data_IF_932313896372
#
_entry.id   IF_932313896372
#
_cell.length_a   1.000
_cell.length_b   1.000
_cell.length_c   1.000
_cell.angle_alpha   90.00
_cell.angle_beta   90.00
_cell.angle_gamma   90.00
#
_symmetry.space_group_name_H-M   'P 1'
#
loop_
_entity.id
_entity.type
_entity.pdbx_description
1 polymer ?
#
# COMPACT_ATOMS: atom_id res chain seq x y z
N UNK A 1 35.47 0.07 33.90
CA UNK A 1 34.22 -1.01 33.93
C UNK A 1 33.68 -1.17 32.34
N UNK A 2 33.47 -1.94 32.15
CA UNK A 2 32.75 -2.20 30.94
C UNK A 2 31.40 -2.03 31.09
N UNK A 3 30.63 -1.96 29.36
CA UNK A 3 29.66 -0.89 29.54
C UNK A 3 28.86 -2.49 30.41
N UNK A 4 27.09 -1.98 30.50
CA UNK A 4 26.41 -3.09 30.74
C UNK A 4 25.33 -2.65 29.22
N UNK A 5 24.46 -4.10 28.68
CA UNK A 5 23.52 -3.69 27.92
C UNK A 5 22.69 -2.16 28.28
N UNK A 6 22.16 -2.26 29.24
CA UNK A 6 21.24 -0.98 29.90
C UNK A 6 21.64 0.04 29.80
N UNK A 7 23.01 0.19 30.34
CA UNK A 7 24.11 1.45 29.74
C UNK A 7 24.04 1.91 28.11
N UNK A 8 24.46 1.26 27.82
CA UNK A 8 24.31 1.13 26.21
C UNK A 8 22.70 1.85 25.70
N UNK A 9 22.00 0.53 25.91
CA UNK A 9 20.48 1.30 25.54
C UNK A 9 20.27 3.31 26.14
N UNK A 10 20.49 3.57 27.22
CA UNK A 10 19.82 4.21 27.76
C UNK A 10 20.87 5.34 27.02
N UNK A 11 22.08 5.15 26.90
CA UNK A 11 22.65 6.38 26.04
C UNK A 11 22.44 6.24 24.31
N UNK A 12 22.12 5.19 23.94
CA UNK A 12 21.58 5.42 22.60
C UNK A 12 20.56 5.89 21.99
N UNK A 13 19.72 5.70 23.48
CA UNK A 13 18.27 6.56 23.65
C UNK A 13 18.59 7.88 23.34
N UNK A 14 19.30 8.70 24.98
CA UNK A 14 19.41 9.69 24.53
C UNK A 14 20.04 10.30 23.60
N UNK A 15 21.10 9.85 23.03
CA UNK A 15 21.41 10.32 21.57
C UNK A 15 20.42 10.79 20.43
N UNK A 16 19.30 9.64 20.22
CA UNK A 16 18.48 9.76 19.40
C UNK A 16 17.19 10.58 19.98
N UNK A 17 17.04 11.10 21.29
CA UNK A 17 16.48 12.07 21.67
C UNK A 17 16.67 12.87 21.25
N UNK A 18 18.61 13.35 22.05
CA UNK A 18 18.78 14.92 21.53
C UNK A 18 18.90 15.32 20.28
N UNK A 19 18.82 14.14 19.27
CA UNK A 19 18.68 14.43 17.72
C UNK A 19 16.93 14.84 17.17
N UNK A 20 16.40 14.67 18.11
CA UNK A 20 14.52 14.83 17.73
C UNK A 20 14.05 13.78 17.39
N UNK A 21 14.67 12.63 17.21
CA UNK A 21 14.03 11.36 17.16
C UNK A 21 12.63 11.81 17.97
N UNK A 22 11.72 11.04 16.85
CA UNK A 22 9.97 10.64 17.63
C UNK A 22 10.13 9.85 18.28
N UNK A 23 10.69 8.76 18.41
CA UNK A 23 10.31 7.47 19.21
C UNK A 23 11.72 6.80 19.60
N UNK A 24 12.71 7.39 20.34
CA UNK A 24 14.26 7.33 20.54
C UNK A 24 14.18 6.13 21.52
N UNK A 25 13.08 5.67 21.97
CA UNK A 25 13.29 4.21 22.43
C UNK A 25 13.43 3.01 21.87
N UNK A 26 12.09 3.53 21.08
CA UNK A 26 11.62 2.45 20.14
C UNK A 26 12.81 1.69 18.97
N UNK A 27 13.19 3.29 18.76
CA UNK A 27 14.36 3.03 17.70
C UNK A 27 16.18 2.71 18.09
N UNK A 28 16.27 2.78 19.55
CA UNK A 28 17.45 2.40 19.66
C UNK A 28 17.50 0.57 20.59
N UNK A 29 16.49 0.42 20.89
CA UNK A 29 16.14 -1.21 20.97
C UNK A 29 15.66 -2.06 19.75
N UNK A 30 15.04 -1.38 18.38
CA UNK A 30 15.47 -1.90 17.54
C UNK A 30 16.62 -2.25 16.48
N UNK A 31 17.56 -0.95 16.56
CA UNK A 31 19.21 -0.97 16.19
C UNK A 31 19.65 -2.39 17.17
N UNK A 32 19.87 -2.19 18.31
CA UNK A 32 20.07 -3.26 19.13
C UNK A 32 19.86 -4.48 19.01
N UNK A 33 18.53 -5.17 18.34
CA UNK A 33 18.07 -5.84 18.11
C UNK A 33 18.75 -6.47 16.98
N UNK A 34 18.56 -5.97 16.11
CA UNK A 34 19.21 -5.37 14.36
C UNK A 34 20.54 -6.10 14.65
N UNK A 35 21.78 -5.21 15.25
CA UNK A 35 23.43 -5.73 15.63
C UNK A 35 23.40 -7.23 16.38
N UNK A 36 22.80 -7.56 17.11
CA UNK A 36 23.11 -8.89 18.17
C UNK A 36 22.40 -9.48 17.46
N UNK A 37 21.37 -9.71 16.77
CA UNK A 37 20.20 -10.84 17.00
C UNK A 37 19.64 -10.97 17.94
N UNK A 38 19.75 -10.41 19.23
CA UNK A 38 18.76 -10.82 20.16
C UNK A 38 17.07 -10.45 20.35
N UNK A 39 16.63 -10.94 20.46
CA UNK A 39 15.19 -10.51 20.76
C UNK A 39 15.14 -9.62 21.86
N UNK A 40 14.46 -8.97 22.00
CA UNK A 40 13.55 -7.51 22.94
C UNK A 40 13.46 -8.29 24.15
N UNK A 41 13.04 -9.22 24.59
CA UNK A 41 12.78 -9.96 25.82
C UNK A 41 14.73 -10.08 26.45
N UNK A 42 15.46 -10.98 25.57
CA UNK A 42 16.50 -11.23 25.80
C UNK A 42 17.41 -9.71 26.38
N UNK A 43 16.92 -8.54 25.67
CA UNK A 43 17.66 -7.12 25.53
C UNK A 43 17.33 -7.21 27.22
N UNK A 44 16.15 -7.41 27.39
CA UNK A 44 15.09 -6.50 28.87
C UNK A 44 16.56 -7.70 30.26
N UNK A 45 16.47 -9.22 29.83
CA UNK A 45 17.02 -10.01 30.86
C UNK A 45 18.34 -9.59 31.17
N UNK A 46 18.73 -9.64 30.14
CA UNK A 46 20.41 -9.19 30.13
C UNK A 46 21.03 -7.49 30.62
N UNK A 47 19.70 -7.08 30.79
CA UNK A 47 20.21 -5.57 30.97
C UNK A 47 21.30 -5.04 31.84
N UNK A 48 21.22 -5.97 33.05
CA UNK A 48 22.52 -5.52 34.03
C UNK A 48 24.18 -6.60 33.62
N UNK A 49 23.50 -7.29 32.35
CA UNK A 49 25.41 -8.00 31.90
C UNK A 49 26.45 -6.96 31.56
N UNK A 50 27.18 -7.12 31.59
CA UNK A 50 28.28 -6.75 31.16
C UNK A 50 28.95 -6.85 29.76
N UNK A 51 29.00 -5.75 28.77
CA UNK A 51 29.46 -6.09 27.36
C UNK A 51 30.29 -6.24 27.02
N UNK A 52 30.94 -7.44 26.20
CA UNK A 52 32.86 -6.93 25.95
C UNK A 52 33.09 -5.89 24.98
N UNK A 53 34.07 -5.63 24.62
CA UNK A 53 34.31 -4.60 23.93
C UNK A 53 33.99 -4.88 22.68
N UNK A 54 34.27 -6.82 22.01
CA UNK A 54 34.25 -6.98 20.76
C UNK A 54 32.62 -7.18 20.42
N UNK A 55 31.95 -7.06 21.58
CA UNK A 55 30.37 -6.87 20.68
C UNK A 55 29.80 -6.54 19.75
N UNK A 56 28.93 -6.78 19.25
CA UNK A 56 28.50 -6.03 17.86
C UNK A 56 27.44 -4.74 18.87
N UNK A 57 27.14 -4.71 19.56
CA UNK A 57 26.27 -3.56 20.97
C UNK A 57 27.24 -2.47 21.43
N UNK A 58 28.73 -2.44 20.99
CA UNK A 58 29.99 -2.12 21.57
C UNK A 58 30.67 -1.47 20.27
N UNK A 59 30.71 -2.73 18.95
CA UNK A 59 31.60 -2.31 18.01
C UNK A 59 30.83 -1.66 16.96
N UNK A 60 29.53 -1.98 16.67
CA UNK A 60 28.49 -1.65 15.64
C UNK A 60 27.37 -0.40 15.72
N UNK A 61 27.15 -0.63 17.10
CA UNK A 61 25.48 0.21 17.46
C UNK A 61 25.97 1.42 17.41
N UNK A 62 26.98 2.01 17.77
CA UNK A 62 27.39 3.38 17.67
C UNK A 62 27.35 4.66 16.17
N UNK A 63 27.98 3.40 15.13
CA UNK A 63 27.40 4.05 13.85
C UNK A 63 26.28 4.06 13.60
N UNK A 64 25.24 2.87 13.90
CA UNK A 64 23.88 3.01 13.35
C UNK A 64 22.75 4.14 13.82
N UNK A 65 23.28 4.28 15.40
CA UNK A 65 22.70 5.60 16.09
C UNK A 65 23.10 6.47 16.11
N UNK A 66 24.53 6.49 14.90
CA UNK A 66 24.34 8.09 14.17
C UNK A 66 23.49 8.69 12.72
N UNK A 67 23.68 7.47 12.42
CA UNK A 67 23.14 7.64 11.05
C UNK A 67 21.15 7.59 11.29
N UNK A 68 20.69 7.10 12.47
CA UNK A 68 19.34 7.37 12.57
C UNK A 68 19.16 8.84 13.67
N UNK A 69 20.27 9.50 14.47
CA UNK A 69 20.31 10.78 14.81
C UNK A 69 20.75 11.87 13.89
N UNK A 70 20.64 11.66 12.82
CA UNK A 70 21.00 11.94 11.17
C UNK A 70 19.50 12.48 10.65
N UNK A 71 18.71 11.52 11.12
CA UNK A 71 17.56 11.39 10.42
C UNK A 71 17.08 9.96 9.45
N UNK A 72 18.46 9.43 9.34
CA UNK A 72 17.90 8.25 8.42
C UNK A 72 16.89 7.49 8.63
N UNK A 73 16.17 7.38 7.91
CA UNK A 73 14.73 6.27 8.33
C UNK A 73 15.45 4.36 9.08
N UNK A 74 14.90 4.39 10.05
CA UNK A 74 15.58 3.67 10.68
C UNK A 74 15.14 2.23 9.81
N UNK A 75 14.35 1.79 8.64
CA UNK A 75 14.08 1.16 8.15
C UNK A 75 15.05 0.84 7.06
N UNK A 76 15.38 1.72 6.34
CA UNK A 76 17.01 1.93 5.69
C UNK A 76 17.74 1.56 6.58
N UNK A 77 18.35 1.80 7.69
CA UNK A 77 19.45 1.24 8.56
C UNK A 77 19.37 -0.03 8.67
N UNK A 78 18.22 -0.65 9.40
CA UNK A 78 17.77 -1.76 9.60
C UNK A 78 18.07 -2.73 7.90
N UNK A 79 17.07 -2.45 6.63
CA UNK A 79 17.52 -2.79 5.52
C UNK A 79 16.05 -3.30 5.62
N UNK A 80 15.23 -3.60 6.24
CA UNK A 80 13.42 -4.23 6.01
C UNK A 80 12.79 -3.16 7.02
N UNK A 81 11.21 -3.67 6.71
CA UNK A 81 10.00 -2.73 6.82
C UNK A 81 8.90 -4.27 6.94
N UNK A 82 8.54 -3.99 8.31
CA UNK A 82 6.98 -4.87 7.91
C UNK A 82 6.13 -4.81 7.32
N UNK A 83 5.25 -5.62 6.64
CA UNK A 83 4.48 -5.62 6.06
C UNK A 83 3.42 -6.53 6.30
N UNK A 84 2.17 -6.48 7.51
CA UNK A 84 1.56 -7.45 7.86
C UNK A 84 2.36 -8.72 8.65
N UNK A 85 2.49 -9.92 8.16
CA UNK A 85 3.49 -11.10 8.64
C UNK A 85 4.50 -11.03 7.98
N UNK A 86 4.89 -10.40 6.87
CA UNK A 86 6.14 -10.38 5.40
C UNK A 86 6.87 -9.61 6.49
N UNK A 87 8.57 -9.78 6.00
CA UNK A 87 9.70 -8.63 6.58
C UNK A 87 10.03 -7.78 4.91
N UNK A 88 9.81 -7.53 4.60
CA UNK A 88 9.77 -6.44 3.28
C UNK A 88 11.07 -5.96 3.33
N UNK A 89 12.89 -6.55 2.34
CA UNK A 89 13.85 -5.71 2.04
C UNK A 89 13.35 -4.30 1.65
N UNK A 90 14.47 -2.76 2.32
CA UNK A 90 14.06 -1.92 1.58
C UNK A 90 15.30 -0.91 2.01
N UNK A 91 15.69 -0.13 1.45
CA UNK A 91 16.63 0.83 1.22
C UNK A 91 17.01 1.59 0.46
N UNK A 92 17.88 2.46 0.22
CA UNK A 92 17.71 3.69 -0.66
C UNK A 92 17.09 3.46 -1.76
N UNK A 93 16.15 4.33 -2.41
CA UNK A 93 15.64 4.27 -3.70
C UNK A 93 14.21 3.90 -3.78
N UNK A 94 13.73 3.62 -2.81
CA UNK A 94 12.87 3.16 -2.65
C UNK A 94 11.86 3.33 -1.25
N UNK A 95 10.06 4.09 -1.83
CA UNK A 95 9.37 4.50 -0.13
C UNK A 95 9.02 2.96 0.68
N UNK A 96 9.39 3.52 2.06
CA UNK A 96 9.80 2.81 3.16
C UNK A 96 8.03 2.64 3.53
N UNK A 97 7.20 0.99 3.17
CA UNK A 97 6.22 1.19 3.72
C UNK A 97 5.89 1.50 4.89
N UNK A 98 4.41 1.84 5.30
CA UNK A 98 4.27 3.07 6.41
C UNK A 98 2.70 2.02 7.23
N UNK A 99 2.81 2.42 8.50
CA UNK A 99 1.54 1.57 9.24
C UNK A 99 0.35 1.65 8.77
N UNK A 100 0.11 2.93 8.02
CA UNK A 100 -0.87 3.25 7.65
C UNK A 100 -1.10 2.25 6.38
N UNK A 101 -0.44 2.04 5.21
CA UNK A 101 -1.01 1.57 4.33
C UNK A 101 -1.38 -0.53 4.93
N UNK A 102 -1.13 -0.44 5.96
CA UNK A 102 -1.41 -1.89 6.59
C UNK A 102 -2.90 -2.33 6.88
N UNK A 103 -3.36 -0.83 7.21
CA UNK A 103 -5.11 -0.89 7.70
C UNK A 103 -5.71 -1.10 5.77
N UNK A 104 -5.25 -0.16 5.05
CA UNK A 104 -6.13 -0.51 3.93
C UNK A 104 -5.71 -1.89 2.66
N UNK A 105 -4.71 -2.72 2.76
CA UNK A 105 -4.00 -4.03 2.93
C UNK A 105 -5.12 -4.59 3.88
N UNK A 106 -5.45 -4.86 4.67
CA UNK A 106 -6.29 -5.46 5.51
C UNK A 106 -7.78 -5.57 4.95
N UNK A 107 -7.76 -4.00 4.99
CA UNK A 107 -9.31 -3.50 4.30
C UNK A 107 -9.83 -4.59 2.92
N UNK A 108 -8.62 -4.40 2.04
CA UNK A 108 -8.80 -4.86 0.70
C UNK A 108 -8.79 -6.82 0.99
N UNK A 109 -7.97 -6.92 1.41
CA UNK A 109 -8.22 -8.64 2.39
C UNK A 109 -9.35 -9.06 2.68
N UNK A 110 -10.30 -8.48 3.77
CA UNK A 110 -11.65 -8.37 3.68
C UNK A 110 -12.66 -8.52 3.00
N UNK A 111 -12.12 -7.02 2.14
CA UNK A 111 -13.21 -7.34 1.16
C UNK A 111 -13.14 -8.17 -0.01
N UNK A 112 -11.91 -8.38 -0.13
CA UNK A 112 -12.06 -9.67 -1.12
C UNK A 112 -12.38 -11.12 -0.71
N UNK A 113 -12.53 -11.23 0.77
CA UNK A 113 -12.99 -12.29 1.55
C UNK A 113 -14.14 -12.92 1.42
N UNK A 114 -14.89 -11.27 1.59
CA UNK A 114 -16.25 -11.22 1.70
C UNK A 114 -16.97 -11.53 0.50
N UNK A 115 -16.05 -10.75 -1.13
CA UNK A 115 -16.49 -11.36 -1.96
C UNK A 115 -16.19 -12.31 -2.91
N UNK A 116 -15.20 -13.57 -2.41
CA UNK A 116 -14.81 -14.41 -2.96
C UNK A 116 -16.46 -15.38 -2.06
N UNK A 117 -16.75 -15.19 -1.09
CA UNK A 117 -17.99 -15.74 -0.01
C UNK A 117 -19.12 -16.01 -0.85
N UNK A 118 -19.50 -14.38 -1.66
CA UNK A 118 -20.67 -14.18 -2.37
C UNK A 118 -20.62 -14.77 -3.55
N UNK A 119 -19.16 -14.76 -4.25
CA UNK A 119 -19.25 -15.27 -5.26
C UNK A 119 -19.42 -17.12 -5.56
N UNK A 120 -19.03 -17.98 -4.12
CA UNK A 120 -19.49 -18.51 -3.99
C UNK A 120 -20.72 -19.70 -3.81
N UNK A 121 -21.69 -18.70 -3.28
CA UNK A 121 -22.91 -19.01 -2.92
C UNK A 121 -23.62 -18.70 -4.25
N UNK A 122 -22.87 -18.15 -5.41
CA UNK A 122 -23.27 -17.92 -7.23
C UNK A 122 -22.59 -18.98 -7.80
N UNK A 123 -23.30 -19.19 -8.94
CA UNK A 123 -22.17 -20.14 -10.52
C UNK A 123 -21.30 -19.99 -10.83
N UNK A 124 -20.64 -18.74 -10.09
CA UNK A 124 -19.25 -18.57 -10.84
C UNK A 124 -18.10 -19.14 -10.72
N UNK A 125 -17.12 -19.78 -11.54
CA UNK A 125 -16.20 -20.95 -11.67
C UNK A 125 -15.03 -20.25 -10.31
N UNK A 126 -14.36 -21.19 -9.51
CA UNK A 126 -13.94 -20.74 -8.36
C UNK A 126 -12.28 -20.66 -8.69
N UNK A 127 -12.48 -19.38 -9.54
CA UNK A 127 -10.78 -18.95 -10.37
C UNK A 127 -10.62 -17.77 -8.86
N UNK A 128 -9.09 -17.86 -8.10
CA UNK A 128 -8.87 -16.76 -7.61
C UNK A 128 -9.19 -15.36 -7.86
N UNK A 129 -9.37 -14.38 -6.67
CA UNK A 129 -10.08 -12.99 -7.44
C UNK A 129 -8.40 -12.42 -8.41
N UNK A 130 -8.65 -11.67 -9.17
CA UNK A 130 -7.54 -10.52 -9.83
C UNK A 130 -7.05 -9.06 -9.14
N UNK A 131 -6.22 -9.17 -8.91
CA UNK A 131 -5.77 -7.83 -8.56
C UNK A 131 -4.76 -7.35 -8.93
N UNK A 132 -4.60 -6.00 -9.03
CA UNK A 132 -3.48 -4.83 -9.81
C UNK A 132 -3.31 -3.98 -8.80
N UNK A 133 -1.89 -4.01 -8.24
CA UNK A 133 -1.13 -2.64 -7.25
C UNK A 133 -0.50 -1.49 -8.18
N UNK A 134 -1.02 -0.78 -8.56
CA UNK A 134 -0.19 0.31 -8.80
C UNK A 134 0.39 1.40 -8.36
N UNK A 135 1.75 1.87 -8.58
CA UNK A 135 2.95 2.31 -7.64
C UNK A 135 2.96 1.44 -6.93
N UNK A 136 3.23 0.18 -7.05
CA UNK A 136 3.67 -0.73 -5.75
C UNK A 136 4.75 -0.76 -5.42
N UNK A 137 5.58 0.27 -5.26
CA UNK A 137 6.66 0.79 -4.83
C UNK A 137 8.01 -0.79 -4.53
N UNK A 138 8.11 -0.87 -2.93
CA UNK A 138 9.01 -2.23 -3.03
C UNK A 138 7.57 -3.11 -2.91
N UNK A 139 6.38 -3.44 -3.37
CA UNK A 139 5.70 -4.69 -3.21
C UNK A 139 4.91 -4.96 -2.49
N UNK A 140 4.96 -3.96 -1.65
CA UNK A 140 4.56 -4.22 -0.34
C UNK A 140 2.96 -4.45 -0.53
N UNK A 141 1.63 -3.86 -0.82
CA UNK A 141 0.34 -4.14 -0.75
C UNK A 141 0.28 -5.34 -1.71
N UNK A 142 0.78 -5.33 -2.96
CA UNK A 142 0.66 -6.66 -3.81
C UNK A 142 1.37 -8.20 -2.88
N UNK A 143 2.28 -7.93 -2.33
CA UNK A 143 2.49 -8.79 -1.48
C UNK A 143 2.01 -9.40 -0.45
N UNK A 144 1.59 -8.34 0.36
CA UNK A 144 0.55 -8.49 1.67
C UNK A 144 -0.46 -9.07 0.79
N UNK A 145 -1.50 -8.46 0.29
CA UNK A 145 -2.43 -9.46 -0.65
C UNK A 145 -2.31 -10.17 -0.93
N UNK A 146 -1.19 -11.02 -1.58
CA UNK A 146 -0.87 -11.49 -2.37
C UNK A 146 -0.67 -12.73 -1.15
N UNK A 147 0.14 -12.56 0.19
CA UNK A 147 0.30 -13.67 1.18
C UNK A 147 -1.34 -14.01 1.85
N UNK A 148 -1.97 -12.86 2.45
CA UNK A 148 -3.16 -13.08 2.60
C UNK A 148 -4.53 -14.10 1.96
N UNK A 149 -4.22 -14.00 0.80
CA UNK A 149 -5.31 -14.48 -0.14
C UNK A 149 -4.12 -15.18 -0.86
N UNK A 150 -4.10 -16.46 -0.41
CA UNK A 150 -3.11 -17.27 -1.58
C UNK A 150 -4.07 -17.77 -2.84
N UNK A 151 -5.12 -17.11 -3.40
CA UNK A 151 -5.57 -17.60 -4.50
C UNK A 151 -5.54 -16.61 -5.39
N UNK A 152 -5.06 -15.64 -5.01
CA UNK A 152 -5.45 -14.23 -6.03
C UNK A 152 -4.52 -14.15 -6.42
N UNK A 153 -4.40 -13.66 -8.45
CA UNK A 153 -3.45 -13.25 -9.36
C UNK A 153 -3.49 -11.83 -8.94
N UNK A 154 -1.85 -11.43 -8.71
CA UNK A 154 -1.71 -10.07 -8.25
C UNK A 154 -0.78 -9.98 -9.48
N UNK A 155 -0.95 -8.55 -9.55
CA UNK A 155 0.02 -8.03 -10.54
C UNK A 155 0.39 -6.62 -9.82
N UNK A 156 1.49 -6.36 -9.54
CA UNK A 156 2.56 -5.02 -9.33
C UNK A 156 2.43 -4.04 -10.30
N UNK A 157 3.03 -2.73 -10.45
CA UNK A 157 2.89 -2.17 -11.40
C UNK A 157 3.86 -1.04 -10.60
N UNK A 158 5.44 -0.73 -11.40
CA UNK A 158 6.27 0.40 -10.80
C UNK A 158 6.93 1.27 -12.22
N UNK A 159 7.26 2.41 -11.66
CA UNK A 159 7.81 3.10 -12.95
C UNK A 159 8.97 3.36 -12.54
N UNK A 160 9.47 3.61 -11.43
CA UNK A 160 10.95 3.25 -10.77
C UNK A 160 11.59 1.75 -11.20
N UNK A 161 12.86 2.21 -11.56
CA UNK A 161 13.79 1.07 -12.04
C UNK A 161 14.35 0.07 -10.74
N UNK A 162 14.72 1.14 -9.63
CA UNK A 162 15.09 1.04 -8.48
C UNK A 162 13.75 0.19 -7.70
N UNK A 163 13.10 0.79 -7.39
CA UNK A 163 11.78 0.30 -6.58
C UNK A 163 11.06 -0.78 -7.48
N UNK A 164 11.69 -1.10 -8.78
CA UNK A 164 11.39 -2.06 -8.97
C UNK A 164 11.83 -3.25 -8.48
N UNK A 165 13.32 -2.89 -8.62
CA UNK A 165 13.77 -3.66 -8.19
C UNK A 165 14.24 -4.46 -7.14
N UNK A 166 13.67 -3.98 -5.74
CA UNK A 166 13.70 -4.34 -4.38
C UNK A 166 11.86 -4.98 -4.71
N UNK A 167 11.04 -5.22 -5.58
CA UNK A 167 9.95 -5.57 -5.75
C UNK A 167 10.11 -6.98 -5.67
N UNK A 168 10.60 -6.53 -7.02
CA UNK A 168 10.77 -7.95 -7.11
C UNK A 168 11.81 -9.15 -6.62
N UNK A 169 13.16 -8.41 -5.90
CA UNK A 169 13.94 -9.15 -4.35
C UNK A 169 12.31 -9.55 -3.70
N UNK A 170 11.90 -8.63 -2.94
CA UNK A 170 11.21 -9.03 -2.31
C UNK A 170 9.85 -10.19 -2.19
N UNK A 171 9.43 -10.07 -4.00
CA UNK A 171 8.93 -11.33 -3.98
C UNK A 171 9.25 -12.56 -4.27
N UNK A 172 10.72 -12.78 -4.78
CA UNK A 172 11.72 -13.73 -4.54
C UNK A 172 11.61 -14.45 -2.79
N UNK A 173 11.95 -13.50 -1.74
CA UNK A 173 11.72 -13.75 -0.30
C UNK A 173 10.34 -13.88 -0.22
N UNK A 174 9.41 -13.88 -1.07
CA UNK A 174 7.99 -14.26 -0.21
C UNK A 174 8.12 -15.94 -1.16
N UNK A 175 8.30 -15.97 -2.47
CA UNK A 175 8.03 -17.06 -2.89
C UNK A 175 8.80 -18.04 -2.18
N UNK A 176 9.97 -18.07 -1.63
CA UNK A 176 10.76 -19.52 -0.71
C UNK A 176 9.99 -19.53 0.73
N UNK A 177 9.46 -18.09 1.28
CA UNK A 177 8.74 -18.41 2.26
C UNK A 177 7.48 -19.16 2.04
N UNK A 178 6.72 -18.74 0.56
CA UNK A 178 5.69 -19.80 0.61
C UNK A 178 5.53 -21.01 0.59
N UNK A 179 6.87 -21.26 -0.20
CA UNK A 179 7.27 -22.62 -0.60
C UNK A 179 7.69 -23.26 0.88
N UNK A 180 8.26 -23.17 1.00
CA UNK A 180 8.51 -22.95 3.04
C UNK A 180 7.15 -24.04 3.57
N UNK A 181 6.52 -22.96 3.39
CA UNK A 181 5.25 -23.06 4.19
C UNK A 181 4.24 -24.51 3.61
N UNK A 182 4.60 -24.85 2.59
CA UNK A 182 3.76 -25.79 1.82
C UNK A 182 4.20 -26.62 2.14
N UNK A 183 5.99 -26.99 2.71
CA UNK A 183 6.06 -28.01 3.08
C UNK A 183 5.91 -28.92 4.33
N UNK A 184 4.65 -27.82 5.10
CA UNK A 184 4.33 -27.61 6.92
C UNK A 184 3.13 -28.16 6.95
N UNK A 185 2.06 -27.25 6.31
CA UNK A 185 0.77 -27.56 6.05
C UNK A 185 -0.35 -25.96 5.79
N UNK A 186 -0.74 -26.21 4.86
CA UNK A 186 -1.43 -25.07 4.33
C UNK A 186 -2.15 -25.27 3.12
N UNK A 187 -2.99 -24.70 2.47
CA UNK A 187 -4.04 -24.76 1.22
C UNK A 187 -2.72 -24.13 0.16
N UNK A 188 -2.57 -25.14 -0.94
CA UNK A 188 -1.68 -24.57 -2.19
C UNK A 188 -1.99 -23.45 -2.55
N UNK A 189 -1.05 -22.35 -2.74
CA UNK A 189 -1.43 -21.23 -3.58
C UNK A 189 -1.39 -21.53 -4.51
N UNK A 190 -3.01 -21.10 -5.51
CA UNK A 190 -3.41 -21.35 -6.54
C UNK A 190 -3.01 -19.91 -7.61
N UNK A 191 -3.03 -19.10 -7.33
CA UNK A 191 -2.38 -17.48 -7.43
C UNK A 191 -1.11 -17.18 -7.92
N UNK A 192 -0.81 -16.61 -9.44
CA UNK A 192 0.28 -15.93 -9.58
C UNK A 192 0.44 -14.35 -9.06
N UNK A 193 1.92 -14.47 -8.72
CA UNK A 193 2.32 -13.08 -8.04
C UNK A 193 3.21 -12.35 -9.26
N UNK A 194 3.34 -10.97 -9.69
CA UNK A 194 4.00 -10.85 -11.17
C UNK A 194 3.93 -9.32 -10.63
N UNK A 195 5.41 -8.57 -10.42
CA UNK A 195 5.54 -7.69 -11.01
C UNK A 195 5.94 -7.18 -12.33
N UNK A 196 5.81 -5.71 -12.44
CA UNK A 196 5.92 -5.18 -14.58
C UNK A 196 6.61 -3.74 -14.16
N UNK A 197 7.23 -3.15 -15.05
CA UNK A 197 7.44 -1.95 -15.14
C UNK A 197 6.48 -1.28 -15.86
N UNK A 198 5.84 0.12 -15.44
CA UNK A 198 5.01 1.02 -16.26
C UNK A 198 4.85 1.81 -15.54
N UNK A 199 3.66 3.17 -15.95
CA UNK A 199 3.66 4.17 -15.53
C UNK A 199 2.35 4.04 -15.75
N UNK A 200 1.27 3.96 -14.11
CA UNK A 200 0.11 3.83 -13.97
C UNK A 200 -0.81 5.25 -14.50
N UNK A 201 -0.09 6.23 -14.80
CA UNK A 201 -1.15 6.97 -15.39
C UNK A 201 -1.13 6.57 -17.57
N UNK A 202 -0.40 5.96 -17.59
CA UNK A 202 -0.20 5.58 -19.14
C UNK A 202 -1.21 4.44 -19.56
N UNK A 203 -1.81 4.86 -20.50
CA UNK A 203 -3.37 4.36 -20.67
C UNK A 203 -2.76 3.12 -22.00
N UNK A 204 -1.12 2.86 -22.12
CA UNK A 204 -0.58 2.06 -22.95
C UNK A 204 -0.93 0.77 -22.31
N UNK A 205 -0.26 0.63 -20.89
CA UNK A 205 -0.95 -0.14 -20.04
C UNK A 205 -1.72 -1.36 -20.63
N UNK A 206 -2.69 -0.69 -20.87
CA UNK A 206 -4.01 -1.72 -21.27
C UNK A 206 -4.68 -1.29 -22.37
N UNK A 207 -4.08 -0.71 -23.67
CA UNK A 207 -4.15 -0.81 -24.68
C UNK A 207 -4.07 -2.05 -25.28
N UNK A 208 -5.38 -2.29 -26.18
CA UNK A 208 -5.49 -3.65 -27.28
C UNK A 208 -5.20 -2.67 -28.59
N UNK A 209 -4.19 -2.72 -28.89
CA UNK A 209 -3.50 -2.41 -30.18
C UNK A 209 -3.05 -3.66 -31.01
N UNK A 210 -3.30 -3.46 -32.07
CA UNK A 210 -2.77 -4.46 -33.64
C UNK A 210 -1.71 -4.77 -33.82
N UNK A 211 -0.91 -4.40 -32.89
CA UNK A 211 0.56 -4.19 -33.01
C UNK A 211 1.43 -4.73 -31.50
N UNK A 212 1.19 -4.20 -30.57
CA UNK A 212 1.85 -4.88 -29.42
C UNK A 212 1.17 -4.32 -27.99
N UNK A 213 0.11 -5.45 -27.59
CA UNK A 213 -0.75 -4.89 -26.70
C UNK A 213 -0.24 -4.95 -25.14
N UNK A 214 -0.59 -3.60 -25.07
CA UNK A 214 0.04 -3.43 -23.75
C UNK A 214 0.11 -4.56 -22.19
N UNK A 215 0.71 -4.46 -21.34
CA UNK A 215 1.30 -5.53 -20.69
C UNK A 215 -0.33 -5.75 -19.87
N UNK A 216 -0.97 -5.36 -19.72
CA UNK A 216 -2.53 -5.47 -19.06
C UNK A 216 -3.58 -5.34 -19.44
N UNK A 217 -3.14 -5.37 -20.98
CA UNK A 217 -4.55 -5.63 -22.02
C UNK A 217 -5.51 -6.61 -22.09
N UNK A 218 -4.87 -7.63 -21.15
CA UNK A 218 -5.87 -9.25 -21.20
C UNK A 218 -6.30 -9.04 -20.11
N UNK A 219 -6.38 -7.46 -18.81
CA UNK A 219 -7.01 -7.34 -17.52
C UNK A 219 -8.23 -6.77 -17.78
N UNK A 220 -7.94 -5.78 -18.69
CA UNK A 220 -9.41 -5.50 -19.31
C UNK A 220 -10.66 -5.76 -18.54
N UNK A 221 -11.53 -4.75 -18.06
CA UNK A 221 -12.73 -4.92 -17.49
C UNK A 221 -13.10 -6.39 -16.46
N UNK A 222 -11.66 -7.17 -16.50
CA UNK A 222 -11.52 -8.08 -15.40
C UNK A 222 -10.59 -8.43 -14.22
N UNK A 223 -10.58 -7.03 -13.62
CA UNK A 223 -9.87 -7.00 -12.13
C UNK A 223 -10.90 -6.95 -11.19
N UNK A 224 -10.50 -7.44 -9.83
CA UNK A 224 -11.42 -7.49 -8.96
C UNK A 224 -11.67 -6.55 -8.06
N UNK A 225 -10.00 -6.42 -8.26
CA UNK A 225 -9.50 -5.37 -7.05
C UNK A 225 -8.15 -4.19 -7.51
N UNK A 226 -8.17 -3.02 -7.76
CA UNK A 226 -7.37 -2.21 -8.16
C UNK A 226 -7.06 -1.60 -6.64
N UNK A 227 -5.51 -1.67 -6.08
CA UNK A 227 -5.20 -1.07 -5.13
C UNK A 227 -3.85 -0.07 -5.68
N UNK A 228 -3.76 1.27 -4.56
CA UNK A 228 -2.70 1.97 -5.03
C UNK A 228 -2.61 2.87 -3.77
N UNK A 229 -1.37 2.62 -3.36
CA UNK A 229 -0.61 4.02 -2.34
C UNK A 229 -0.08 4.88 -3.56
N UNK A 230 -0.36 5.72 -4.52
CA UNK A 230 0.66 6.83 -5.33
C UNK A 230 1.56 7.74 -4.65
N UNK A 231 1.97 8.99 -4.96
CA UNK A 231 2.41 9.50 -4.55
C UNK A 231 1.43 10.79 -4.08
N UNK A 232 1.11 11.20 -3.30
CA UNK A 232 -0.15 12.37 -3.17
C UNK A 232 0.50 13.69 -2.26
N UNK A 233 1.73 13.75 -1.58
CA UNK A 233 1.98 14.73 -0.99
C UNK A 233 2.05 16.29 -1.66
N UNK A 234 1.53 17.27 -0.99
CA UNK A 234 1.45 18.35 -1.85
C UNK A 234 2.80 18.60 -2.21
N UNK A 235 3.47 19.61 -3.37
CA UNK A 235 4.96 19.69 -3.43
C UNK A 235 5.24 20.87 -1.53
N UNK A 236 4.65 21.42 -1.90
CA UNK A 236 4.72 22.80 -0.80
C UNK A 236 4.32 22.00 0.53
N UNK A 237 4.33 21.13 1.01
CA UNK A 237 4.16 20.48 2.57
C UNK A 237 4.96 20.25 3.12
N UNK A 238 4.95 20.76 4.56
CA UNK A 238 6.66 20.64 4.97
C UNK A 238 6.62 19.12 6.10
N UNK A 239 7.43 18.12 4.69
CA UNK A 239 7.15 16.35 5.52
C UNK A 239 8.50 16.53 6.09
N UNK A 240 8.50 16.08 7.49
CA UNK A 240 9.73 15.19 8.16
C UNK A 240 10.75 14.88 7.24
N UNK A 241 11.77 15.29 8.28
CA UNK A 241 13.70 14.86 7.97
C UNK A 241 13.49 13.44 7.11
N UNK A 242 12.64 12.38 8.02
CA UNK A 242 13.08 11.11 7.28
C UNK A 242 12.38 11.12 6.10
N UNK A 243 10.88 11.72 5.67
CA UNK A 243 10.60 11.69 4.66
C UNK A 243 11.45 12.22 3.00
N UNK A 244 12.44 13.19 3.34
CA UNK A 244 13.42 13.35 2.69
C UNK A 244 14.30 12.63 1.97
N UNK A 245 14.27 11.34 2.70
CA UNK A 245 15.02 10.36 2.06
C UNK A 245 14.31 9.06 1.34
N UNK A 246 13.17 9.50 1.12
CA UNK A 246 12.75 8.83 0.65
C UNK A 246 12.72 9.40 -1.21
N UNK A 247 12.39 8.19 -2.13
CA UNK A 247 12.74 9.25 -3.19
C UNK A 247 11.80 10.55 -3.60
N UNK A 248 11.98 11.34 -4.39
CA UNK A 248 11.17 12.64 -4.52
C UNK A 248 9.77 12.19 -5.53
N UNK A 249 9.47 11.20 -6.52
CA UNK A 249 8.75 11.20 -7.02
C UNK A 249 8.09 9.95 -6.74
N UNK A 250 8.56 9.45 -5.42
CA UNK A 250 7.04 7.95 -4.47
C UNK A 250 6.39 9.14 -3.52
N UNK A 251 6.63 10.18 -2.96
CA UNK A 251 6.55 10.96 -2.54
C UNK A 251 5.41 11.65 -2.51
N UNK A 252 5.90 13.09 -3.36
CA UNK A 252 5.31 14.19 -4.15
C UNK A 252 4.27 13.89 -5.24
N UNK A 253 2.74 14.07 -5.01
CA UNK A 253 2.02 14.12 -6.25
C UNK A 253 1.33 15.46 -6.63
N UNK A 254 2.60 16.32 -7.21
CA UNK A 254 2.25 17.56 -7.28
C UNK A 254 1.90 18.74 -6.80
N UNK A 255 1.13 19.75 -7.42
CA UNK A 255 0.81 20.53 -6.36
C UNK A 255 -0.24 20.70 -5.17
N UNK A 256 -1.23 19.36 -5.61
CA UNK A 256 -2.34 19.36 -5.32
C UNK A 256 -2.49 18.00 -4.99
N UNK A 257 -1.46 16.82 -4.73
CA UNK A 257 -1.10 15.52 -4.41
C UNK A 257 -1.73 14.41 -5.54
N UNK A 258 -2.71 15.17 -6.70
CA UNK A 258 -3.52 14.56 -7.47
C UNK A 258 -2.83 14.49 -8.73
N UNK A 259 -1.12 14.83 -8.94
CA UNK A 259 -0.85 14.65 -10.65
C UNK A 259 -0.47 13.21 -10.92
N UNK A 260 -0.72 12.41 -9.73
CA UNK A 260 -0.48 10.75 -10.56
C UNK A 260 -2.21 9.95 -10.32
N UNK A 261 -2.72 10.53 -9.42
CA UNK A 261 -4.06 10.04 -9.18
C UNK A 261 -5.36 10.23 -10.34
N UNK A 262 -5.29 11.24 -10.66
CA UNK A 262 -5.97 11.66 -11.36
C UNK A 262 -5.91 11.46 -13.00
N UNK A 263 -4.67 10.80 -13.48
CA UNK A 263 -4.44 9.86 -14.86
C UNK A 263 -4.74 8.37 -14.40
N UNK A 264 -4.42 8.43 -13.81
CA UNK A 264 -4.40 7.11 -13.63
C UNK A 264 -6.12 6.45 -13.26
N UNK A 265 -6.90 7.06 -12.79
CA UNK A 265 -8.09 6.40 -13.12
C UNK A 265 -8.67 6.20 -14.40
N UNK A 266 -8.32 6.35 -15.49
CA UNK A 266 -8.53 6.07 -16.93
C UNK A 266 -7.72 4.58 -16.76
N UNK A 267 -6.71 4.15 -16.00
CA UNK A 267 -6.07 2.75 -16.03
C UNK A 267 -7.21 2.21 -15.30
N UNK A 268 -7.47 2.66 -14.11
CA UNK A 268 -8.70 1.59 -13.16
C UNK A 268 -9.45 1.48 -13.70
N UNK A 269 -10.18 2.47 -14.27
CA UNK A 269 -11.71 2.32 -14.85
C UNK A 269 -11.42 1.56 -16.03
N UNK A 270 -10.12 1.55 -16.70
CA UNK A 270 -10.63 0.67 -18.13
C UNK A 270 -10.04 -1.25 -17.29
N UNK A 271 -9.52 -1.05 -16.04
CA UNK A 271 -9.20 -2.31 -15.23
C UNK A 271 -10.41 -3.20 -15.28
N UNK A 272 -11.15 -2.46 -13.86
CA UNK A 272 -11.89 -2.56 -13.26
C UNK A 272 -13.07 -3.70 -13.95
N UNK A 273 -13.62 -4.42 -13.33
CA UNK A 273 -14.92 -5.09 -13.77
C UNK A 273 -16.05 -4.69 -13.08
N UNK A 274 -17.43 -4.67 -13.64
CA UNK A 274 -18.31 -4.62 -12.65
C UNK A 274 -18.85 -5.13 -11.60
N UNK A 275 -18.95 -4.58 -10.61
CA UNK A 275 -18.50 -4.71 -9.12
C UNK A 275 -17.60 -4.48 -8.79
N UNK A 276 -16.07 -4.66 -9.38
CA UNK A 276 -14.74 -4.80 -9.12
C UNK A 276 -14.47 -3.59 -7.82
N UNK A 277 -13.22 -3.29 -6.63
CA UNK A 277 -13.34 -2.76 -6.35
C UNK A 277 -12.25 -1.80 -6.19
N UNK A 278 -12.25 -0.47 -6.15
CA UNK A 278 -10.71 0.49 -5.82
C UNK A 278 -10.44 0.73 -4.72
N UNK A 279 -9.46 1.29 -4.11
CA UNK A 279 -8.50 1.80 -3.14
C UNK A 279 -7.41 2.50 -3.34
N UNK A 280 -7.45 3.48 -2.88
CA UNK A 280 -6.36 4.11 -3.66
C UNK A 280 -6.41 5.27 -1.69
N UNK A 281 -4.93 5.28 -1.26
CA UNK A 281 -4.06 5.75 -0.10
C UNK A 281 -4.01 7.08 -0.93
N UNK A 282 -4.24 8.21 0.39
CA UNK A 282 -4.33 9.55 0.40
C UNK A 282 -3.79 10.76 1.58
N UNK A 283 -3.36 11.47 1.07
CA UNK A 283 -3.17 12.49 2.33
C UNK A 283 -4.26 12.93 3.28
N UNK A 284 -4.36 12.96 4.32
CA UNK A 284 -5.42 13.17 5.44
C UNK A 284 -6.42 14.28 4.88
N UNK A 285 -5.78 15.32 4.33
CA UNK A 285 -6.24 16.49 3.76
C UNK A 285 -6.94 16.61 2.19
N UNK A 286 -6.59 15.35 1.36
CA UNK A 286 -6.75 15.28 0.35
C UNK A 286 -8.55 14.27 0.00
N UNK A 287 -8.70 13.61 1.14
CA UNK A 287 -9.86 12.93 0.78
C UNK A 287 -11.40 13.23 0.08
N UNK A 288 -11.66 14.84 0.28
CA UNK A 288 -12.61 14.88 -0.54
C UNK A 288 -12.18 15.45 -1.88
N UNK A 289 -10.74 15.25 -2.06
CA UNK A 289 -10.51 15.98 -3.48
C UNK A 289 -10.67 14.55 -4.19
N UNK A 290 -10.23 13.28 -3.88
CA UNK A 290 -9.89 11.90 -4.34
C UNK A 290 -11.73 11.64 -4.43
N UNK A 291 -12.66 11.82 -3.68
CA UNK A 291 -13.62 11.52 -3.66
C UNK A 291 -14.58 12.43 -4.99
N UNK A 292 -14.28 13.32 -5.21
CA UNK A 292 -14.80 14.33 -5.97
C UNK A 292 -14.55 13.60 -7.36
N UNK A 293 -12.82 13.16 -7.71
CA UNK A 293 -12.27 12.91 -8.65
C UNK A 293 -12.78 11.30 -9.14
N UNK A 294 -13.10 10.37 -7.93
CA UNK A 294 -14.03 9.23 -8.10
C UNK A 294 -15.15 9.48 -9.00
N UNK A 295 -16.44 10.45 -8.32
CA UNK A 295 -17.53 10.39 -8.46
C UNK A 295 -17.45 11.47 -9.76
N UNK A 296 -16.70 11.86 -10.51
CA UNK A 296 -16.30 12.90 -11.32
C UNK A 296 -16.43 11.82 -12.59
N UNK A 297 -16.03 10.47 -12.10
CA UNK A 297 -15.89 9.44 -13.75
C UNK A 297 -17.02 9.10 -14.11
N UNK A 298 -18.21 9.66 -13.12
CA UNK A 298 -19.40 8.77 -13.54
C UNK A 298 -19.30 7.16 -13.42
N UNK A 299 -18.61 6.65 -13.42
CA UNK A 299 -18.23 5.15 -13.17
C UNK A 299 -18.52 4.24 -11.57
N UNK A 300 -18.48 4.95 -10.45
CA UNK A 300 -18.02 4.58 -9.36
C UNK A 300 -19.06 4.68 -8.24
N UNK A 301 -19.94 4.02 -7.48
CA UNK A 301 -20.68 4.02 -6.35
C UNK A 301 -20.01 3.29 -4.98
N UNK A 302 -20.89 4.05 -4.03
CA UNK A 302 -20.11 3.44 -2.51
C UNK A 302 -19.03 3.86 -2.52
N UNK A 303 -18.84 5.45 -2.56
CA UNK A 303 -17.48 5.91 -2.51
C UNK A 303 -17.54 6.35 -1.04
N UNK A 304 -16.31 5.90 -0.35
CA UNK A 304 -16.35 5.87 1.08
C UNK A 304 -15.06 6.25 1.63
N UNK A 305 -14.81 6.98 2.25
CA UNK A 305 -13.47 7.51 2.72
C UNK A 305 -12.90 6.63 4.12
N UNK A 306 -11.55 6.50 4.92
CA UNK A 306 -11.37 4.94 5.80
C UNK A 306 -10.25 6.17 6.36
N UNK A 307 -10.60 6.16 7.64
CA UNK A 307 -9.75 7.01 8.60
C UNK A 307 -8.37 5.88 9.08
N UNK A 308 -7.65 6.38 9.55
CA UNK A 308 -6.65 5.47 10.27
C UNK A 308 -7.03 4.91 11.99
N UNK A 309 -6.08 4.94 12.45
CA UNK A 309 -6.41 4.24 14.42
C UNK A 309 -6.43 5.74 14.80
N UNK A 310 -6.30 6.92 14.53
CA UNK A 310 -6.16 7.85 14.96
C UNK A 310 -7.34 8.65 14.63
N UNK A 311 -8.13 8.98 13.33
CA UNK A 311 -9.65 9.25 12.99
C UNK A 311 -8.65 10.29 12.04
N UNK A 312 -7.55 9.91 11.13
CA UNK A 312 -7.56 11.02 9.94
C UNK A 312 -7.61 10.19 8.73
N UNK A 313 -7.85 10.84 7.95
CA UNK A 313 -8.61 10.17 6.63
C UNK A 313 -7.37 9.64 5.91
N UNK A 314 -7.55 8.44 5.20
CA UNK A 314 -5.87 7.63 4.77
C UNK A 314 -6.26 6.86 3.16
N UNK A 315 -7.43 6.85 2.64
CA UNK A 315 -7.84 5.96 1.72
C UNK A 315 -9.15 6.09 1.43
N UNK A 316 -9.40 6.27 0.07
CA UNK A 316 -11.29 6.04 -0.62
C UNK A 316 -10.89 4.81 -1.15
N UNK A 317 -12.15 4.19 -1.19
CA UNK A 317 -12.66 3.06 -1.61
C UNK A 317 -13.89 3.53 -2.65
N UNK A 318 -14.10 2.68 -3.36
CA UNK A 318 -15.31 2.72 -4.22
C UNK A 318 -15.62 1.33 -5.10
N UNK A 319 -17.23 1.11 -5.73
CA UNK A 319 -17.32 0.12 -6.96
C UNK A 319 -17.25 0.59 -7.79
N UNK A 320 -16.94 -0.27 -8.68
CA UNK A 320 -17.17 -0.04 -9.93
C UNK A 320 -18.74 -0.02 -10.35
N UNK A 321 -19.61 0.90 -11.27
CA UNK A 321 -20.52 0.32 -11.93
C UNK A 321 -20.49 -0.42 -13.34
N UNK A 322 -21.24 -1.36 -13.26
CA UNK A 322 -21.42 -1.78 -14.93
C UNK A 322 -21.64 -0.92 -15.75
N UNK A 323 -20.81 -0.99 -16.89
CA UNK A 323 -21.02 -0.07 -18.43
C UNK A 323 -22.63 -0.31 -18.30
N UNK A 324 -23.54 0.09 -18.31
CA UNK A 324 -24.87 0.64 -19.28
C UNK A 324 -24.33 1.03 -20.39
N UNK A 325 -24.37 0.18 -21.77
CA UNK A 325 -24.59 0.42 -22.93
C UNK A 325 -25.65 2.25 -22.58
N UNK A 326 -25.41 3.03 -23.32
CA UNK A 326 -26.15 4.20 -23.69
C UNK A 326 -27.59 4.32 -23.29
N UNK A 327 -28.03 5.37 -22.46
CA UNK A 327 -29.00 6.47 -22.76
C UNK A 327 -30.03 5.27 -22.16
N UNK A 328 -30.78 5.47 -21.19
CA UNK A 328 -31.78 5.89 -20.65
C UNK A 328 -32.35 6.95 -19.90
N UNK A 329 -31.76 8.77 -20.67
CA UNK A 329 -32.35 9.19 -19.29
C UNK A 329 -34.24 9.58 -18.79
N UNK A 330 -34.36 9.55 -17.56
CA UNK A 330 -35.56 9.59 -16.76
C UNK A 330 -36.01 10.11 -17.76
N UNK A 331 -36.83 9.81 -18.32
CA UNK A 331 -38.28 10.59 -18.87
C UNK A 331 -39.04 11.37 -17.72
N UNK A 332 -38.84 12.49 -17.86
CA UNK A 332 -39.46 14.00 -16.97
C UNK A 332 -41.15 13.56 -17.33
N UNK A 333 -42.16 12.93 -15.73
CA UNK A 333 -43.31 12.88 -15.55
C UNK A 333 -43.49 14.61 -15.71
N UNK A 334 -43.87 15.06 -16.66
CA UNK A 334 -44.86 16.24 -16.80
C UNK A 334 -46.16 16.45 -16.00
N UNK A 335 -46.27 17.24 -14.55
CA UNK A 335 -47.65 16.98 -13.96
C UNK A 335 -48.70 17.60 -14.88
N UNK A 336 -50.03 16.64 -15.42
CA UNK A 336 -50.90 17.13 -15.82
C UNK A 336 -51.64 17.79 -15.00
N UNK A 337 -51.71 19.23 -15.28
CA UNK A 337 -52.67 19.77 -15.05
C UNK A 337 -54.07 19.90 -15.33
N UNK A 338 -55.06 19.00 -14.40
CA UNK A 338 -56.44 18.96 -14.93
C UNK A 338 -57.37 20.15 -14.58
N UNK A 339 -57.64 20.56 -15.26
CA UNK A 339 -58.48 22.41 -15.51
C UNK A 339 -59.77 21.40 -15.76
N UNK A 340 -60.27 21.20 -14.97
CA UNK A 340 -62.10 21.11 -14.45
C UNK A 340 -62.67 22.29 -14.77
N UNK A 341 -63.49 22.25 -16.12
CA UNK A 341 -63.96 23.18 -16.08
C UNK A 341 -65.69 22.79 -15.48
N UNK A 342 -66.30 24.18 -14.41
CA UNK A 342 -67.40 23.13 -14.04
C UNK A 342 -68.25 24.24 -14.56
N UNK A 343 -69.48 24.26 -15.55
CA UNK A 343 -70.77 25.10 -15.63
C UNK A 343 -71.65 24.90 -15.54
N UNK A 344 -72.63 25.65 -15.20
CA UNK A 344 -73.75 25.68 -15.10
C UNK A 344 -74.98 24.49 -14.01
N UNK A 345 -75.32 25.35 -13.04
CA UNK A 345 -76.76 25.83 -12.72
C UNK A 345 -76.62 26.45 -11.41
#
# INVERSE_FOLDING_TARGET
>A
MSPTVGSILAGAVAALADAGCPSPQADAEQLMMHVSGRSRTDLVLSRRDAVPADDPLVAQLPALVARRAAREPLQHIIGTAPMGRLELAVGPGVFVPRPETELMAQWCVDALGKKMRDDASGRRKATGPTVVDLCTGSGALALAIADAVPAADVTGVEIDGVAHGWALRNLESCRELWAGERAVAGPPRTGDVRIIRGDATDTALVAETSGAPGPLAHLRGRVDLVVSNPPYVPLDADVGPEVRHDPHHAVFGGTDGLDVIGPMMNVVCALLRPGGLVAIEHDDDSGADVVKLLAGTGRFRGIEVHPDLAGRDRFTSAIMIGGGSGGEQPSGDEPTTDEGIDQAT
#
